data_IF_661828338884
#
_entry.id   IF_661828338884
#
_cell.length_a   1.000
_cell.length_b   1.000
_cell.length_c   1.000
_cell.angle_alpha   90.00
_cell.angle_beta   90.00
_cell.angle_gamma   90.00
#
_symmetry.space_group_name_H-M   'P 1'
#
loop_
_entity.id
_entity.type
_entity.pdbx_description
1 polymer ?
#
# COMPACT_ATOMS: atom_id res chain seq x y z
N UNK A 1 4.26 -2.31 20.90
CA UNK A 1 4.62 -1.74 19.70
C UNK A 1 4.77 -1.98 18.25
N UNK A 2 4.33 -1.64 17.20
CA UNK A 2 3.68 -2.23 15.82
C UNK A 2 4.45 -3.20 15.34
N UNK A 3 5.78 -3.04 15.18
CA UNK A 3 6.80 -4.09 15.12
C UNK A 3 6.66 -5.39 15.46
N UNK A 4 5.71 -5.66 16.96
CA UNK A 4 5.58 -6.58 17.70
C UNK A 4 6.94 -7.72 17.65
N UNK A 5 7.86 -7.41 17.95
CA UNK A 5 9.62 -8.17 18.00
C UNK A 5 8.87 -9.24 19.24
N UNK A 6 7.92 -9.12 19.83
CA UNK A 6 7.90 -10.09 21.02
C UNK A 6 6.73 -11.00 20.72
N UNK A 7 6.12 -11.29 19.98
CA UNK A 7 5.13 -12.25 19.13
C UNK A 7 5.58 -13.43 19.33
N UNK A 8 7.08 -13.94 19.17
CA UNK A 8 7.42 -15.15 19.45
C UNK A 8 8.22 -15.79 21.17
N UNK A 9 7.15 -14.49 21.37
CA UNK A 9 7.31 -14.98 23.64
C UNK A 9 5.92 -14.72 23.71
N UNK A 10 4.75 -15.10 23.02
CA UNK A 10 3.48 -15.70 23.57
C UNK A 10 3.54 -16.92 23.97
N UNK A 11 4.48 -18.00 23.35
CA UNK A 11 4.29 -19.49 23.73
C UNK A 11 5.58 -20.10 23.73
N UNK A 12 5.79 -19.62 25.53
CA UNK A 12 7.31 -19.93 25.89
C UNK A 12 8.16 -21.26 25.80
N UNK A 13 6.92 -21.83 25.82
CA UNK A 13 6.83 -23.37 25.77
C UNK A 13 7.70 -24.05 24.58
N UNK A 14 6.52 -23.76 23.23
CA UNK A 14 6.93 -23.54 21.74
C UNK A 14 8.64 -23.33 21.92
N UNK A 15 8.31 -22.39 21.86
CA UNK A 15 9.83 -21.43 21.50
C UNK A 15 11.14 -22.67 22.13
N UNK A 16 11.47 -22.67 23.38
CA UNK A 16 12.18 -23.60 23.99
C UNK A 16 11.95 -24.87 23.34
N UNK A 17 10.65 -25.36 22.69
CA UNK A 17 11.08 -27.03 22.50
C UNK A 17 11.86 -26.46 20.81
N UNK A 18 11.71 -25.67 20.09
CA UNK A 18 12.60 -25.28 18.60
C UNK A 18 13.17 -25.18 19.04
N UNK A 19 13.94 -24.19 19.92
CA UNK A 19 15.43 -23.47 20.09
C UNK A 19 16.27 -24.52 20.46
N UNK A 20 16.50 -25.92 21.33
CA UNK A 20 16.56 -26.91 22.13
C UNK A 20 16.39 -28.21 21.31
N UNK A 21 16.00 -28.39 19.94
CA UNK A 21 15.94 -29.37 19.25
C UNK A 21 17.34 -29.63 19.31
N UNK A 22 17.85 -30.80 19.22
CA UNK A 22 19.28 -31.71 19.19
C UNK A 22 19.42 -31.85 18.12
N UNK A 23 18.69 -32.25 17.12
CA UNK A 23 18.90 -32.78 15.64
C UNK A 23 18.88 -31.54 14.35
N UNK A 24 17.87 -30.64 14.82
CA UNK A 24 17.46 -29.10 14.11
C UNK A 24 17.29 -28.22 15.22
N UNK A 25 19.03 -27.59 15.33
CA UNK A 25 18.79 -26.22 16.29
C UNK A 25 18.53 -24.83 15.63
N UNK A 26 17.70 -24.47 16.35
CA UNK A 26 17.33 -22.83 16.12
C UNK A 26 17.87 -21.78 16.60
N UNK A 27 18.42 -20.62 16.14
CA UNK A 27 18.72 -19.23 16.87
C UNK A 27 18.06 -18.40 16.77
N UNK A 28 17.64 -17.60 17.29
CA UNK A 28 16.57 -16.17 17.33
C UNK A 28 17.42 -15.04 17.27
N UNK A 29 17.90 -13.91 16.51
CA UNK A 29 18.77 -12.64 16.87
C UNK A 29 18.51 -11.61 17.00
N UNK A 30 17.85 -10.87 17.79
CA UNK A 30 17.35 -10.12 17.73
C UNK A 30 18.45 -9.13 17.32
N UNK A 31 18.05 -7.47 17.18
CA UNK A 31 18.93 -6.77 17.08
C UNK A 31 17.64 -5.22 16.80
N UNK A 32 18.54 -3.91 18.04
CA UNK A 32 17.53 -2.81 17.56
C UNK A 32 17.97 -1.96 18.31
N UNK A 33 17.30 -0.65 18.18
CA UNK A 33 17.41 0.29 19.05
C UNK A 33 16.48 1.04 19.12
N UNK A 34 15.64 1.52 20.53
CA UNK A 34 14.70 2.16 21.39
C UNK A 34 15.54 3.64 21.26
N UNK A 35 14.66 4.63 20.80
CA UNK A 35 14.30 6.41 21.03
C UNK A 35 14.28 6.46 22.44
N UNK A 36 15.31 7.40 22.89
CA UNK A 36 14.79 7.59 24.38
C UNK A 36 13.72 7.62 25.02
N UNK A 37 13.00 8.09 24.09
CA UNK A 37 11.41 8.98 24.53
C UNK A 37 10.67 7.67 24.30
N UNK A 38 10.85 6.58 23.58
CA UNK A 38 10.01 5.62 22.84
C UNK A 38 10.19 4.11 24.43
N UNK A 39 9.37 4.59 25.01
CA UNK A 39 9.26 3.48 26.64
C UNK A 39 8.75 2.17 25.96
N UNK A 40 7.83 2.17 25.43
CA UNK A 40 6.98 0.51 24.41
C UNK A 40 8.81 -0.19 23.89
N UNK A 41 9.27 0.51 23.16
CA UNK A 41 10.21 0.01 22.70
C UNK A 41 12.03 -0.95 23.43
N UNK A 42 11.74 0.84 24.57
CA UNK A 42 12.70 0.14 25.69
C UNK A 42 12.15 -1.04 26.78
N UNK A 43 10.86 -1.25 27.18
CA UNK A 43 10.25 -2.27 27.63
C UNK A 43 10.47 -3.35 26.99
N UNK A 44 10.21 -3.12 25.46
CA UNK A 44 10.37 -4.77 24.96
C UNK A 44 11.44 -5.04 24.24
N UNK A 45 12.68 -4.38 24.22
CA UNK A 45 14.07 -4.78 24.35
C UNK A 45 14.42 -5.31 25.77
N UNK A 46 14.11 -4.20 27.01
CA UNK A 46 14.43 -5.13 28.21
C UNK A 46 13.56 -6.75 28.48
N UNK A 47 12.36 -6.58 27.71
CA UNK A 47 11.78 -8.16 27.95
C UNK A 47 12.49 -9.18 27.05
N UNK A 48 12.86 -9.02 26.05
CA UNK A 48 14.39 -9.29 24.97
C UNK A 48 14.96 -10.34 26.25
N UNK A 49 15.70 -8.92 26.14
CA UNK A 49 17.52 -9.18 27.29
C UNK A 49 16.85 -10.40 28.46
N UNK A 50 15.80 -9.58 28.96
CA UNK A 50 15.46 -10.59 30.06
C UNK A 50 14.99 -12.62 29.82
N UNK A 51 14.31 -12.06 28.44
CA UNK A 51 13.86 -14.26 27.82
C UNK A 51 15.54 -14.58 27.53
N UNK A 52 16.26 -13.70 26.92
CA UNK A 52 17.47 -14.19 26.11
C UNK A 52 18.19 -15.08 27.33
N UNK A 53 18.40 -14.48 29.01
CA UNK A 53 18.76 -15.12 29.97
C UNK A 53 18.22 -15.90 30.75
N UNK A 54 17.33 -16.41 30.35
CA UNK A 54 16.82 -17.23 31.50
C UNK A 54 17.48 -18.85 30.59
N UNK A 55 17.59 -19.63 31.35
CA UNK A 55 18.18 -21.08 31.47
C UNK A 55 18.00 -22.20 29.60
N UNK A 56 16.84 -21.98 29.41
CA UNK A 56 16.07 -22.61 28.54
C UNK A 56 16.70 -22.11 27.18
N UNK A 57 16.95 -20.60 27.64
CA UNK A 57 17.30 -19.88 26.13
C UNK A 57 18.44 -19.28 25.91
N UNK A 58 19.24 -19.62 26.82
CA UNK A 58 20.73 -19.10 27.03
C UNK A 58 21.54 -19.41 26.07
N UNK A 59 22.03 -18.88 25.18
CA UNK A 59 22.62 -18.79 23.90
C UNK A 59 22.25 -19.72 22.48
N UNK A 60 20.82 -18.98 22.53
CA UNK A 60 19.84 -19.70 21.49
C UNK A 60 19.12 -18.72 21.32
N UNK A 61 18.41 -17.90 22.37
CA UNK A 61 18.35 -16.70 21.93
C UNK A 61 18.95 -15.00 22.17
N UNK A 62 19.87 -14.61 20.81
CA UNK A 62 20.49 -13.48 21.22
C UNK A 62 20.18 -12.15 21.04
N UNK A 63 20.44 -11.16 21.95
CA UNK A 63 20.26 -9.62 21.32
C UNK A 63 21.84 -9.12 21.68
N UNK A 64 21.37 -8.72 20.43
CA UNK A 64 22.94 -7.38 19.72
C UNK A 64 22.46 -6.11 19.81
N UNK A 65 23.45 -5.87 20.16
CA UNK A 65 23.67 -4.27 20.78
C UNK A 65 23.93 -3.35 19.81
N UNK A 66 23.65 -2.38 20.08
CA UNK A 66 24.25 -1.30 18.89
C UNK A 66 24.01 -1.09 17.43
N UNK A 67 22.96 -1.69 17.12
CA UNK A 67 22.15 -2.20 15.70
C UNK A 67 22.44 -0.69 15.00
N UNK A 68 23.33 -0.93 13.67
CA UNK A 68 24.16 0.17 12.59
C UNK A 68 24.11 -0.24 11.34
N UNK A 69 24.70 0.23 10.73
CA UNK A 69 24.74 0.07 9.19
C UNK A 69 25.82 -1.29 9.13
N UNK A 70 26.71 -1.22 10.08
CA UNK A 70 27.94 -2.09 9.88
C UNK A 70 27.00 -3.39 10.56
N UNK A 71 26.93 -3.49 11.70
CA UNK A 71 25.72 -4.88 11.98
C UNK A 71 24.89 -5.33 11.02
N UNK A 72 24.55 -4.26 10.77
CA UNK A 72 23.07 -4.52 9.48
C UNK A 72 23.83 -5.18 8.36
N UNK A 73 24.86 -5.19 7.39
CA UNK A 73 25.54 -5.46 6.48
C UNK A 73 26.21 -6.97 7.05
N UNK A 74 26.52 -7.52 8.54
CA UNK A 74 27.03 -8.74 8.58
C UNK A 74 25.49 -9.81 8.83
N UNK A 75 24.85 -8.75 9.32
CA UNK A 75 23.23 -9.85 9.52
C UNK A 75 22.55 -9.83 8.26
N UNK A 76 22.86 -9.46 7.62
CA UNK A 76 21.85 -9.67 6.16
C UNK A 76 22.28 -10.46 5.52
N UNK A 77 24.06 -10.69 5.78
CA UNK A 77 24.67 -11.88 5.00
C UNK A 77 24.58 -13.39 5.79
N UNK A 78 24.73 -13.16 7.13
CA UNK A 78 24.92 -14.16 8.12
C UNK A 78 23.84 -15.33 8.51
N UNK A 79 22.29 -14.32 8.32
CA UNK A 79 21.17 -14.89 8.19
C UNK A 79 20.37 -15.95 7.59
N UNK A 80 19.61 -16.93 7.75
CA UNK A 80 19.31 -17.57 7.55
C UNK A 80 17.53 -17.04 6.94
N UNK A 81 17.02 -16.11 7.76
CA UNK A 81 15.70 -15.87 7.70
C UNK A 81 16.03 -14.80 8.40
N UNK A 82 15.09 -13.71 7.33
CA UNK A 82 15.04 -12.59 8.35
C UNK A 82 13.38 -12.53 8.16
N UNK A 83 13.24 -11.90 9.73
CA UNK A 83 11.92 -11.95 10.36
C UNK A 83 11.30 -10.70 10.66
N UNK A 84 10.12 -10.72 10.21
CA UNK A 84 9.54 -9.30 10.48
C UNK A 84 7.78 -9.31 10.96
N UNK A 85 7.17 -8.59 12.00
CA UNK A 85 5.91 -9.06 11.98
C UNK A 85 5.54 -8.01 12.25
N UNK A 86 5.43 -6.97 11.69
CA UNK A 86 4.26 -5.30 12.21
C UNK A 86 2.94 -5.59 12.06
N UNK A 87 2.31 -4.63 12.88
CA UNK A 87 0.77 -4.82 12.55
C UNK A 87 0.08 -4.34 11.82
N UNK A 88 -0.33 -4.97 10.34
CA UNK A 88 -1.12 -4.74 9.93
C UNK A 88 -2.33 -3.58 9.42
N UNK A 89 -2.11 -2.81 9.06
CA UNK A 89 -1.27 -2.86 7.71
C UNK A 89 -0.46 -1.23 8.16
N UNK A 90 0.21 -1.70 9.21
CA UNK A 90 1.02 -0.07 9.69
C UNK A 90 2.47 -0.03 8.60
N UNK A 91 2.73 -0.84 7.99
CA UNK A 91 4.05 -0.97 7.29
C UNK A 91 3.99 -0.58 6.12
N UNK A 92 4.50 0.81 5.76
CA UNK A 92 4.38 1.31 4.63
C UNK A 92 5.10 0.52 3.37
N UNK A 93 6.71 -0.14 3.83
CA UNK A 93 7.49 -0.45 3.28
C UNK A 93 8.01 -1.47 3.67
N UNK A 94 9.50 -1.22 4.13
CA UNK A 94 10.06 -2.10 4.72
C UNK A 94 11.77 -2.45 4.11
N UNK A 95 12.49 -1.45 3.88
CA UNK A 95 13.46 -1.97 2.98
C UNK A 95 14.76 -2.72 3.71
N UNK A 96 14.58 -3.69 4.76
CA UNK A 96 15.82 -4.60 5.39
C UNK A 96 15.47 -5.76 4.93
N UNK A 97 14.09 -5.90 4.42
CA UNK A 97 13.72 -7.02 3.78
C UNK A 97 14.43 -7.48 2.73
N UNK A 98 13.96 -6.02 1.76
CA UNK A 98 14.46 -5.90 0.34
C UNK A 98 16.18 -6.18 -0.17
N UNK A 99 17.13 -5.49 1.23
CA UNK A 99 18.41 -6.02 1.26
C UNK A 99 18.64 -6.97 1.94
N UNK A 100 18.02 -8.21 2.56
CA UNK A 100 18.30 -9.36 2.91
C UNK A 100 17.95 -10.54 1.83
N UNK A 101 16.48 -10.29 1.56
CA UNK A 101 16.61 -11.05 -0.40
C UNK A 101 18.02 -10.82 -1.30
N UNK A 102 18.94 -9.52 -1.30
CA UNK A 102 19.57 -9.36 -2.37
C UNK A 102 20.73 -10.53 -1.73
N UNK A 103 20.94 -11.13 -0.74
CA UNK A 103 21.86 -11.71 -0.38
C UNK A 103 22.08 -13.35 0.01
N UNK A 104 20.57 -13.76 -1.10
CA UNK A 104 19.97 -14.98 -0.43
C UNK A 104 19.34 -15.58 0.94
N UNK A 105 19.37 -14.69 2.05
CA UNK A 105 18.37 -14.45 3.11
C UNK A 105 17.29 -14.28 2.56
N UNK A 106 16.49 -15.34 3.10
CA UNK A 106 14.65 -15.82 2.97
C UNK A 106 13.73 -14.82 4.25
N UNK A 107 13.00 -14.14 3.32
CA UNK A 107 12.12 -13.32 4.16
C UNK A 107 10.31 -13.97 4.70
N UNK A 108 10.79 -13.51 5.50
CA UNK A 108 9.56 -14.26 6.42
C UNK A 108 8.34 -13.26 7.14
N UNK A 109 7.45 -12.98 6.81
CA UNK A 109 6.96 -11.98 7.50
C UNK A 109 5.06 -11.87 7.32
N UNK A 110 4.39 -10.81 7.79
CA UNK A 110 3.38 -10.26 6.56
C UNK A 110 3.05 -10.12 5.90
N UNK A 111 1.96 -10.36 5.22
CA UNK A 111 1.58 -9.58 3.93
C UNK A 111 1.40 -8.31 4.19
N UNK A 112 2.12 -7.25 4.78
CA UNK A 112 2.09 -5.94 4.56
C UNK A 112 3.05 -5.34 3.93
N UNK A 113 3.65 -3.89 4.09
CA UNK A 113 4.15 -3.37 3.08
C UNK A 113 5.20 -3.66 1.75
N UNK A 114 6.52 -4.17 2.02
CA UNK A 114 7.32 -4.62 0.51
C UNK A 114 6.48 -5.83 0.02
N UNK A 115 6.56 -6.13 1.02
CA UNK A 115 6.17 -7.99 1.27
C UNK A 115 4.81 -8.09 0.57
N UNK A 116 3.71 -7.15 0.19
CA UNK A 116 2.90 -7.58 -0.66
C UNK A 116 2.81 -7.31 -2.05
N UNK A 117 4.35 -6.58 -2.08
CA UNK A 117 4.65 -6.93 -3.88
C UNK A 117 5.69 -8.25 -4.01
N UNK A 118 6.13 -8.11 -3.06
CA UNK A 118 7.47 -9.15 -3.43
C UNK A 118 7.34 -10.51 -2.75
N UNK A 119 6.06 -10.95 -2.30
CA UNK A 119 6.07 -11.92 -1.69
C UNK A 119 6.05 -12.75 -3.41
N UNK A 120 6.38 -14.39 -3.46
CA UNK A 120 6.12 -15.44 -4.02
C UNK A 120 6.12 -16.40 -3.67
N UNK A 121 5.60 -17.15 -4.03
CA UNK A 121 4.82 -18.88 -3.52
C UNK A 121 6.50 -19.35 -3.67
N UNK A 122 6.72 -19.86 -2.81
CA UNK A 122 8.71 -20.89 -2.98
C UNK A 122 9.66 -20.23 -3.24
N UNK A 123 9.61 -18.54 -2.78
CA UNK A 123 10.28 -17.87 -2.43
C UNK A 123 10.63 -16.93 -0.69
N UNK A 124 9.73 -17.82 0.07
CA UNK A 124 9.93 -16.67 1.47
C UNK A 124 8.48 -17.41 1.95
N UNK A 125 7.96 -16.88 3.04
CA UNK A 125 6.84 -17.56 3.99
C UNK A 125 6.22 -16.38 4.42
N UNK A 126 5.17 -15.84 4.09
CA UNK A 126 3.90 -15.16 4.32
C UNK A 126 2.79 -15.41 5.16
N UNK A 127 2.74 -15.05 6.39
CA UNK A 127 1.36 -14.81 7.10
C UNK A 127 0.26 -14.27 6.21
N UNK A 128 -1.24 -14.54 6.52
CA UNK A 128 -1.80 -14.13 5.60
C UNK A 128 -2.20 -12.69 5.65
N UNK A 129 -2.96 -12.28 4.89
CA UNK A 129 -3.09 -10.78 3.97
C UNK A 129 -4.34 -10.02 5.27
N UNK A 130 -5.48 -10.83 5.25
CA UNK A 130 -6.28 -10.80 5.73
C UNK A 130 -6.38 -10.84 7.18
N UNK A 131 -6.80 -10.04 8.28
CA UNK A 131 -7.23 -10.18 9.49
C UNK A 131 -7.68 -11.21 9.38
N UNK A 132 -7.81 -11.62 11.01
CA UNK A 132 -9.53 -12.92 11.14
C UNK A 132 -10.04 -12.23 12.55
N UNK A 133 -9.24 -11.47 12.87
CA UNK A 133 -10.02 -10.28 14.57
C UNK A 133 -9.64 -8.88 14.24
N UNK A 134 -10.85 -8.27 14.60
CA UNK A 134 -10.16 -6.61 14.60
C UNK A 134 -9.59 -6.70 16.16
N UNK A 135 -9.95 -7.19 16.79
CA UNK A 135 -9.11 -7.54 18.55
C UNK A 135 -7.45 -7.59 18.08
N UNK A 136 -6.95 -6.63 18.20
CA UNK A 136 -5.13 -6.93 17.99
C UNK A 136 -4.50 -8.36 18.91
N UNK A 137 -5.01 -8.28 20.12
CA UNK A 137 -4.08 -9.68 20.97
C UNK A 137 -4.55 -10.83 20.87
N UNK A 138 -5.75 -10.83 19.96
CA UNK A 138 -6.40 -12.06 19.28
C UNK A 138 -6.03 -12.42 18.09
N UNK A 139 -5.92 -11.36 17.40
CA UNK A 139 -5.08 -11.09 16.07
C UNK A 139 -3.37 -11.88 15.98
N UNK A 140 -2.97 -11.24 17.43
CA UNK A 140 -1.37 -11.64 17.52
C UNK A 140 -1.14 -12.93 18.38
N UNK A 141 -2.14 -13.92 18.87
CA UNK A 141 -2.56 -15.12 19.21
C UNK A 141 -2.48 -16.09 17.98
N UNK A 142 -2.98 -15.95 16.95
CA UNK A 142 -3.34 -16.63 15.61
C UNK A 142 -2.02 -16.04 14.89
N UNK A 143 -1.52 -15.21 14.65
CA UNK A 143 0.15 -14.67 13.72
C UNK A 143 0.71 -15.39 14.74
N UNK A 144 0.91 -15.78 16.19
CA UNK A 144 2.17 -16.67 16.93
C UNK A 144 1.99 -17.65 16.70
N UNK A 145 0.66 -18.61 16.45
CA UNK A 145 0.25 -19.86 16.62
C UNK A 145 0.71 -20.22 14.50
N UNK A 146 0.57 -19.59 13.82
CA UNK A 146 0.86 -19.29 11.96
C UNK A 146 2.09 -19.19 12.31
N UNK A 147 3.15 -18.57 12.91
CA UNK A 147 4.59 -18.69 13.07
C UNK A 147 4.67 -19.82 13.36
N UNK A 148 4.96 -20.50 14.22
CA UNK A 148 4.99 -21.68 15.09
C UNK A 148 4.90 -22.68 14.01
N UNK A 149 3.45 -22.75 13.56
CA UNK A 149 3.08 -24.32 12.77
C UNK A 149 4.30 -24.26 11.30
N UNK A 150 4.68 -22.91 10.90
CA UNK A 150 5.51 -23.07 10.17
C UNK A 150 6.42 -22.90 10.13
N UNK A 151 7.47 -22.86 11.09
CA UNK A 151 8.87 -22.66 11.45
C UNK A 151 9.00 -24.40 12.00
N UNK A 152 7.94 -25.10 12.16
CA UNK A 152 7.90 -26.32 12.74
C UNK A 152 7.39 -27.40 11.46
N UNK A 153 6.82 -27.38 10.45
CA UNK A 153 6.47 -28.19 10.03
C UNK A 153 7.09 -27.73 8.10
N UNK A 154 7.10 -26.34 8.44
CA UNK A 154 7.65 -26.03 6.05
C UNK A 154 9.58 -25.57 6.64
N UNK A 155 9.26 -24.40 7.56
CA UNK A 155 10.81 -23.68 7.65
C UNK A 155 12.10 -24.44 8.18
N UNK A 156 11.99 -25.02 9.15
CA UNK A 156 12.85 -26.05 10.40
C UNK A 156 12.83 -27.47 9.28
N UNK A 157 12.13 -27.90 8.52
CA UNK A 157 11.84 -29.17 7.81
C UNK A 157 12.98 -28.89 6.87
N UNK A 158 12.60 -27.51 5.55
CA UNK A 158 13.28 -27.23 4.56
C UNK A 158 15.16 -27.12 4.82
N UNK A 159 15.37 -26.71 5.83
CA UNK A 159 16.27 -26.28 6.27
C UNK A 159 17.18 -27.25 6.49
N UNK A 160 16.82 -28.32 7.04
CA UNK A 160 17.61 -29.48 8.23
C UNK A 160 17.08 -31.00 6.53
N UNK A 161 16.35 -30.73 5.75
CA UNK A 161 16.13 -31.91 4.93
C UNK A 161 17.37 -31.99 3.65
N UNK A 162 18.50 -32.19 4.34
CA UNK A 162 20.02 -32.98 3.49
C UNK A 162 19.98 -33.54 3.08
N UNK A 163 19.97 -33.72 0.99
CA UNK A 163 20.23 -35.40 0.69
C UNK A 163 21.93 -35.82 0.88
N UNK A 164 22.00 -36.88 0.29
CA UNK A 164 22.86 -37.66 0.90
C UNK A 164 24.10 -36.99 0.74
N UNK A 165 24.69 -35.83 0.33
CA UNK A 165 25.63 -35.35 -0.19
C UNK A 165 25.82 -33.83 0.87
N UNK A 166 25.02 -33.56 1.77
CA UNK A 166 24.22 -33.13 2.94
C UNK A 166 23.61 -31.49 2.18
N UNK A 167 23.01 -31.56 1.26
CA UNK A 167 22.96 -30.39 0.56
C UNK A 167 21.41 -30.05 0.92
N UNK A 168 20.80 -28.85 1.96
CA UNK A 168 19.16 -29.18 1.80
C UNK A 168 18.39 -28.39 0.11
N UNK A 169 18.33 -29.32 -0.38
CA UNK A 169 17.71 -29.26 -1.61
C UNK A 169 16.75 -28.18 -1.76
N UNK A 170 15.80 -28.36 -0.73
CA UNK A 170 14.77 -27.42 -0.88
C UNK A 170 14.72 -26.08 -0.16
N UNK A 171 15.46 -25.94 0.91
CA UNK A 171 16.01 -24.60 1.35
C UNK A 171 16.74 -23.78 0.01
N UNK A 172 17.93 -24.55 -0.61
CA UNK A 172 18.18 -23.97 -1.89
C UNK A 172 17.42 -23.60 -3.21
N UNK A 173 16.99 -24.45 -2.93
CA UNK A 173 15.42 -23.85 -4.31
C UNK A 173 14.99 -22.40 -3.33
N UNK A 174 14.36 -22.46 -2.67
CA UNK A 174 14.10 -20.97 -1.91
C UNK A 174 14.79 -19.95 -2.22
N UNK A 175 16.00 -19.99 -1.71
CA UNK A 175 17.18 -19.26 -2.07
C UNK A 175 17.21 -18.78 -3.53
N UNK A 176 16.88 -19.52 -4.52
CA UNK A 176 17.05 -19.63 -5.96
C UNK A 176 16.41 -18.63 -6.67
N UNK A 177 15.21 -19.34 -5.74
CA UNK A 177 13.52 -18.14 -6.37
C UNK A 177 13.74 -17.00 -5.85
N UNK A 178 14.00 -16.85 -4.59
CA UNK A 178 14.20 -15.22 -3.93
C UNK A 178 15.34 -14.58 -4.88
N UNK A 179 15.98 -14.82 -5.04
CA UNK A 179 17.50 -14.23 -5.82
C UNK A 179 16.85 -13.95 -7.49
N UNK A 180 16.06 -15.04 -7.99
CA UNK A 180 15.34 -14.61 -9.19
C UNK A 180 14.19 -13.98 -9.41
N UNK A 181 13.21 -14.05 -8.43
CA UNK A 181 11.62 -13.68 -8.56
C UNK A 181 11.83 -12.53 -7.92
N UNK A 182 12.68 -12.02 -6.99
CA UNK A 182 12.29 -11.34 -5.65
C UNK A 182 13.53 -9.66 -6.06
N UNK A 183 14.67 -10.42 -5.70
CA UNK A 183 16.01 -9.49 -5.63
C UNK A 183 15.70 -8.56 -6.66
N UNK A 184 15.50 -8.81 -8.27
CA UNK A 184 15.94 -7.95 -9.50
C UNK A 184 14.28 -6.90 -9.41
N UNK A 185 13.57 -6.98 -8.82
CA UNK A 185 12.65 -5.90 -8.97
C UNK A 185 12.18 -5.01 -7.31
N UNK A 186 14.04 -5.07 -6.51
CA UNK A 186 13.75 -4.36 -5.50
C UNK A 186 15.14 -3.67 -5.24
N UNK A 187 15.99 -3.18 -6.63
CA UNK A 187 16.50 -2.10 -7.04
C UNK A 187 16.49 -0.96 -7.14
N UNK A 188 17.01 -0.24 -6.01
CA UNK A 188 17.03 1.63 -6.33
C UNK A 188 17.30 1.79 -7.76
N UNK A 189 17.56 1.24 -8.40
CA UNK A 189 18.22 1.45 -10.23
C UNK A 189 16.35 1.99 -10.54
N UNK A 190 15.77 0.63 -10.52
CA UNK A 190 14.06 0.63 -10.72
C UNK A 190 13.69 1.86 -10.23
N UNK A 191 13.90 1.99 -8.48
CA UNK A 191 13.03 3.34 -7.99
C UNK A 191 13.16 4.34 -8.62
N UNK A 192 14.96 4.69 -8.96
CA UNK A 192 15.23 5.61 -9.63
C UNK A 192 14.49 6.43 -11.15
N UNK A 193 14.51 4.93 -11.76
CA UNK A 193 13.99 5.28 -13.30
C UNK A 193 12.73 5.77 -13.14
N UNK A 194 11.53 5.20 -12.39
CA UNK A 194 10.44 4.96 -11.81
C UNK A 194 10.05 6.72 -11.68
N UNK A 195 11.06 6.91 -10.63
CA UNK A 195 10.84 8.58 -10.19
C UNK A 195 11.21 9.57 -11.33
N UNK A 196 12.57 9.27 -12.21
CA UNK A 196 12.53 9.68 -13.58
C UNK A 196 11.65 10.25 -14.48
N UNK A 197 11.07 9.09 -15.09
CA UNK A 197 10.22 8.53 -15.92
C UNK A 197 8.67 9.51 -15.23
N UNK A 198 8.21 9.07 -14.38
CA UNK A 198 6.59 9.35 -13.64
C UNK A 198 6.91 10.95 -13.54
N UNK A 199 8.22 11.19 -12.63
CA UNK A 199 7.83 12.67 -11.98
C UNK A 199 9.10 13.93 -12.74
N UNK A 200 9.94 13.49 -12.12
CA UNK A 200 11.29 14.23 -12.68
C UNK A 200 11.24 14.92 -14.23
N UNK A 201 11.31 14.02 -15.26
CA UNK A 201 11.21 14.33 -16.60
C UNK A 201 9.65 15.07 -16.88
N UNK A 202 8.81 15.11 -16.72
CA UNK A 202 7.28 15.60 -16.62
C UNK A 202 7.73 17.10 -15.95
N UNK A 203 7.95 17.01 -14.57
CA UNK A 203 8.34 17.89 -13.63
C UNK A 203 8.89 19.68 -14.60
N UNK A 204 10.23 18.85 -14.90
CA UNK A 204 11.43 19.80 -15.46
C UNK A 204 10.79 21.05 -16.39
N UNK A 205 9.68 20.26 -17.83
CA UNK A 205 9.38 21.33 -18.97
C UNK A 205 8.20 21.84 -18.53
N UNK A 206 7.36 21.53 -17.17
CA UNK A 206 6.10 22.09 -16.76
C UNK A 206 7.16 23.36 -15.24
N UNK A 207 8.37 23.03 -15.03
CA UNK A 207 8.73 24.14 -14.45
C UNK A 207 9.43 25.11 -14.37
N UNK A 208 10.01 24.90 -16.08
CA UNK A 208 10.72 25.96 -16.92
C UNK A 208 8.95 26.86 -17.30
N UNK A 209 8.17 26.21 -18.22
CA UNK A 209 7.03 26.80 -18.15
C UNK A 209 6.28 27.78 -17.69
N UNK A 210 5.98 27.56 -16.10
CA UNK A 210 5.88 28.32 -15.00
C UNK A 210 6.66 29.24 -14.38
N UNK A 211 8.04 29.06 -14.60
CA UNK A 211 8.93 30.22 -14.53
C UNK A 211 9.35 31.18 -15.33
N UNK A 212 9.22 30.77 -16.73
CA UNK A 212 8.90 31.85 -18.10
C UNK A 212 8.84 33.42 -17.91
N UNK A 213 8.83 33.93 -18.40
CA UNK A 213 8.33 35.51 -18.38
C UNK A 213 7.90 35.70 -17.28
N UNK A 214 8.87 36.11 -15.92
CA UNK A 214 8.87 36.62 -14.77
C UNK A 214 7.78 35.64 -14.16
N UNK A 215 7.36 34.68 -14.14
CA UNK A 215 6.60 33.58 -13.24
C UNK A 215 5.19 34.28 -14.04
N UNK A 216 4.58 34.51 -15.21
CA UNK A 216 3.28 34.93 -15.82
C UNK A 216 2.45 34.00 -15.90
N UNK A 217 2.74 32.64 -16.05
CA UNK A 217 1.91 31.45 -16.01
C UNK A 217 1.13 30.75 -14.31
N UNK A 218 1.99 31.72 -14.23
CA UNK A 218 2.18 30.93 -12.33
C UNK A 218 1.53 31.92 -11.70
N UNK A 219 1.23 33.31 -12.31
CA UNK A 219 0.61 34.33 -11.86
C UNK A 219 -0.99 34.06 -12.34
N UNK A 220 -0.85 33.96 -13.52
CA UNK A 220 -2.52 33.50 -14.24
C UNK A 220 -3.06 32.18 -13.42
N UNK A 221 -2.38 31.62 -12.84
CA UNK A 221 -3.13 30.37 -11.99
C UNK A 221 -3.49 30.80 -11.19
N UNK A 222 -2.64 31.36 -10.22
CA UNK A 222 -3.09 32.16 -9.45
C UNK A 222 -4.15 32.86 -8.79
N UNK A 223 -4.19 33.40 -9.60
CA UNK A 223 -5.50 34.55 -10.04
C UNK A 223 -6.78 33.57 -10.48
N UNK A 224 -6.50 32.82 -11.46
CA UNK A 224 -7.78 31.56 -11.77
C UNK A 224 -8.01 31.04 -10.75
N UNK A 225 -7.06 30.50 -9.49
CA UNK A 225 -7.17 29.53 -8.75
C UNK A 225 -8.26 30.78 -7.66
N UNK A 226 -7.65 31.78 -7.61
CA UNK A 226 -8.75 32.71 -6.89
C UNK A 226 -9.96 32.75 -7.06
N UNK A 227 -10.12 33.56 -8.41
CA UNK A 227 -11.23 33.66 -8.83
C UNK A 227 -12.52 32.38 -8.61
N UNK A 228 -12.42 31.06 -8.97
CA UNK A 228 -12.69 29.75 -8.80
C UNK A 228 -13.02 29.82 -7.29
N UNK A 229 -12.42 30.05 -6.28
CA UNK A 229 -12.74 29.72 -5.20
C UNK A 229 -13.98 31.02 -4.32
N UNK A 230 -13.87 32.30 -5.37
CA UNK A 230 -14.92 32.73 -5.40
C UNK A 230 -16.40 32.55 -5.51
N UNK A 231 -16.06 32.45 -7.22
CA UNK A 231 -17.74 32.32 -7.83
C UNK A 231 -17.81 30.69 -7.78
N UNK A 232 -17.31 29.43 -7.05
CA UNK A 232 -17.45 28.23 -6.82
C UNK A 232 -18.48 28.19 -6.51
N UNK A 233 -18.94 28.47 -5.59
CA UNK A 233 -20.19 28.73 -4.32
C UNK A 233 -21.62 29.53 -5.39
N UNK A 234 -21.48 29.84 -6.35
CA UNK A 234 -22.53 30.82 -6.97
C UNK A 234 -23.03 29.72 -8.35
N UNK A 235 -22.35 28.39 -8.28
CA UNK A 235 -22.56 27.80 -9.50
C UNK A 235 -23.88 27.16 -9.09
N UNK A 236 -25.21 26.82 -9.96
CA UNK A 236 -26.49 26.43 -9.87
C UNK A 236 -26.68 25.50 -10.55
N UNK A 237 -27.53 24.17 -10.01
CA UNK A 237 -28.05 23.19 -10.57
C UNK A 237 -29.38 23.45 -11.22
N UNK A 238 -29.53 23.83 -12.29
CA UNK A 238 -31.14 24.06 -13.22
C UNK A 238 -31.96 22.57 -13.21
N UNK A 239 -31.26 21.80 -13.59
CA UNK A 239 -32.22 20.57 -13.93
C UNK A 239 -31.05 19.24 -13.80
N UNK A 240 -31.24 18.02 -13.58
CA UNK A 240 -30.33 16.60 -14.47
C UNK A 240 -31.56 15.63 -14.79
N UNK A 241 -31.15 15.08 -15.50
CA UNK A 241 -31.91 13.61 -15.71
C UNK A 241 -30.95 12.84 -16.41
N UNK A 242 -31.15 11.33 -15.64
CA UNK A 242 -30.64 10.39 -15.99
C UNK A 242 -31.58 9.43 -16.14
N UNK A 243 -31.05 8.26 -17.44
CA UNK A 243 -31.81 7.05 -17.94
C UNK A 243 -31.41 6.08 -16.82
N UNK A 244 -32.28 5.95 -15.59
CA UNK A 244 -32.42 4.92 -14.41
C UNK A 244 -32.88 3.58 -15.46
N UNK A 245 -32.48 2.42 -15.46
CA UNK A 245 -32.72 1.04 -15.50
C UNK A 245 -33.60 0.58 -14.24
N UNK A 246 -34.62 -0.14 -14.69
CA UNK A 246 -35.60 -0.82 -13.22
C UNK A 246 -34.41 -1.11 -12.37
N UNK A 247 -35.01 -1.07 -11.22
CA UNK A 247 -34.23 -1.45 -9.95
C UNK A 247 -32.49 -1.22 -10.30
N UNK A 248 -32.19 -0.59 -10.32
CA UNK A 248 -30.54 -0.14 -10.79
C UNK A 248 -29.32 -1.00 -10.95
N UNK A 249 -30.18 -2.00 -11.95
CA UNK A 249 -29.65 -2.86 -12.95
C UNK A 249 -29.06 -2.48 -14.16
N UNK A 250 -28.59 -1.96 -14.16
CA UNK A 250 -27.63 -2.07 -15.74
C UNK A 250 -27.31 -3.29 -16.47
N UNK A 251 -27.94 -2.93 -18.12
CA UNK A 251 -27.21 -3.66 -18.67
C UNK A 251 -26.26 -3.62 -19.95
N UNK A 252 -25.37 -4.85 -20.26
CA UNK A 252 -24.10 -4.40 -20.25
C UNK A 252 -24.39 -4.35 -21.67
N UNK A 253 -23.82 -3.63 -22.32
CA UNK A 253 -23.78 -2.61 -23.92
C UNK A 253 -25.26 -1.76 -23.81
N UNK A 254 -25.57 -1.74 -23.33
CA UNK A 254 -26.99 -0.47 -23.25
C UNK A 254 -26.29 0.84 -23.18
N UNK A 255 -27.24 1.61 -23.92
CA UNK A 255 -26.31 3.33 -23.83
C UNK A 255 -27.23 3.73 -22.66
N UNK A 256 -26.76 4.36 -21.31
CA UNK A 256 -27.75 4.82 -20.93
C UNK A 256 -27.43 6.40 -21.19
N UNK A 257 -28.39 7.21 -20.83
CA UNK A 257 -28.17 8.42 -21.10
C UNK A 257 -27.92 9.49 -20.11
N UNK A 258 -27.18 10.98 -19.86
CA UNK A 258 -27.29 11.34 -18.19
C UNK A 258 -26.99 12.87 -19.19
N UNK A 259 -27.32 13.85 -18.81
CA UNK A 259 -27.55 15.13 -19.32
C UNK A 259 -27.76 16.09 -17.51
N UNK A 260 -27.36 17.13 -17.52
CA UNK A 260 -27.02 18.02 -16.56
C UNK A 260 -27.04 19.81 -17.43
N UNK A 261 -27.56 20.46 -16.36
CA UNK A 261 -27.74 21.61 -17.15
C UNK A 261 -27.10 22.28 -15.59
N UNK A 262 -26.73 23.49 -15.51
CA UNK A 262 -25.96 24.12 -14.69
C UNK A 262 -25.75 26.03 -15.31
N UNK A 263 -25.89 26.87 -14.33
CA UNK A 263 -25.43 28.27 -14.38
C UNK A 263 -24.18 28.44 -13.73
N UNK A 264 -23.48 28.48 -14.60
CA UNK A 264 -22.04 28.83 -13.95
C UNK A 264 -21.50 30.38 -13.98
N UNK A 265 -22.56 30.95 -13.82
CA UNK A 265 -22.34 32.96 -14.02
C UNK A 265 -21.85 33.20 -14.72
N UNK A 266 -20.58 33.54 -13.76
CA UNK A 266 -19.45 34.45 -14.58
C UNK A 266 -18.01 33.70 -14.94
N UNK A 267 -18.36 32.10 -14.24
CA UNK A 267 -16.57 31.14 -14.41
C UNK A 267 -17.19 30.71 -16.05
N UNK A 268 -15.87 30.23 -16.83
CA UNK A 268 -15.79 30.61 -18.09
C UNK A 268 -16.11 28.89 -17.94
N UNK A 269 -17.06 28.20 -18.99
CA UNK A 269 -17.65 26.91 -19.59
C UNK A 269 -16.61 26.14 -19.68
N UNK A 270 -15.37 26.59 -20.24
CA UNK A 270 -14.19 25.36 -20.68
C UNK A 270 -13.38 25.20 -19.14
N UNK A 271 -13.93 26.31 -17.54
CA UNK A 271 -13.38 25.71 -16.43
C UNK A 271 -14.16 24.96 -15.36
N UNK A 272 -15.51 24.33 -16.04
CA UNK A 272 -16.22 23.72 -15.57
C UNK A 272 -16.26 22.35 -15.87
N UNK A 273 -15.92 21.52 -15.41
CA UNK A 273 -16.06 19.88 -15.33
C UNK A 273 -17.25 18.95 -14.78
N UNK A 274 -18.12 18.51 -15.88
CA UNK A 274 -18.97 18.20 -14.77
C UNK A 274 -18.46 16.24 -14.90
N UNK A 275 -18.45 15.51 -13.45
CA UNK A 275 -18.18 13.79 -13.95
C UNK A 275 -19.32 12.85 -13.08
N UNK A 276 -19.35 12.08 -14.07
CA UNK A 276 -20.52 10.74 -13.29
C UNK A 276 -19.18 9.88 -12.45
N UNK A 277 -19.56 9.38 -11.86
CA UNK A 277 -18.43 8.71 -10.57
C UNK A 277 -19.45 7.28 -10.86
N UNK A 278 -18.94 5.95 -10.87
CA UNK A 278 -19.30 4.95 -10.38
C UNK A 278 -18.74 3.94 -9.31
N UNK A 279 -19.66 3.60 -8.52
CA UNK A 279 -18.87 2.54 -7.14
C UNK A 279 -20.31 1.48 -7.41
N UNK A 280 -19.72 0.48 -6.34
CA UNK A 280 -20.23 -0.68 -5.97
C UNK A 280 -20.54 -0.66 -4.69
N UNK A 281 -21.21 -1.44 -4.11
CA UNK A 281 -21.09 -1.88 -2.41
C UNK A 281 -20.11 -2.80 -2.44
N UNK A 282 -19.03 -2.96 -1.60
CA UNK A 282 -18.49 -3.75 -1.29
C UNK A 282 -18.86 -4.98 -0.11
N UNK A 283 -18.38 -6.17 0.79
CA UNK A 283 -18.89 -7.02 1.38
C UNK A 283 -19.04 -6.49 2.79
N UNK A 284 -18.85 -5.29 2.73
CA UNK A 284 -18.76 -4.59 3.98
C UNK A 284 -19.70 -3.19 4.17
N UNK A 285 -20.64 -3.16 2.69
CA UNK A 285 -21.51 -2.05 2.69
C UNK A 285 -21.08 -0.68 2.58
N UNK A 286 -19.48 -0.61 2.11
CA UNK A 286 -18.90 0.87 1.75
C UNK A 286 -19.02 0.74 0.44
N UNK A 287 -18.91 1.89 -0.27
CA UNK A 287 -19.04 2.05 -1.74
C UNK A 287 -17.75 2.20 -2.10
N UNK A 288 -17.11 1.46 -2.76
CA UNK A 288 -16.17 0.87 -3.39
C UNK A 288 -16.21 1.84 -5.40
N UNK A 289 -15.29 3.21 -5.77
CA UNK A 289 -15.23 3.41 -6.68
C UNK A 289 -14.87 2.51 -7.41
N UNK A 290 -15.36 2.77 -9.06
CA UNK A 290 -15.74 1.18 -10.15
C UNK A 290 -14.48 2.18 -11.51
N UNK A 291 -15.10 3.40 -11.49
CA UNK A 291 -14.50 4.38 -12.64
C UNK A 291 -15.76 5.92 -12.54
N UNK A 292 -15.02 7.03 -13.65
CA UNK A 292 -15.88 7.72 -14.01
C UNK A 292 -15.64 8.17 -15.25
N UNK A 293 -16.66 8.69 -15.89
CA UNK A 293 -17.07 9.00 -16.99
C UNK A 293 -17.39 10.99 -16.93
N UNK A 294 -16.17 11.46 -17.88
CA UNK A 294 -16.66 12.90 -17.88
C UNK A 294 -17.70 13.51 -18.96
N UNK A 295 -18.71 14.61 -18.66
CA UNK A 295 -19.75 14.97 -19.31
C UNK A 295 -18.71 15.68 -20.47
N UNK A 296 -19.53 16.08 -21.24
CA UNK A 296 -19.00 16.90 -22.51
C UNK A 296 -20.20 17.72 -22.54
N UNK A 297 -19.63 19.12 -22.41
CA UNK A 297 -20.12 19.92 -23.06
C UNK A 297 -20.85 20.36 -24.38
N UNK A 298 -22.28 20.30 -24.32
CA UNK A 298 -23.18 20.49 -25.41
C UNK A 298 -23.20 21.08 -26.09
N UNK A 299 -24.09 22.16 -25.28
CA UNK A 299 -23.88 24.28 -25.67
C UNK A 299 -23.71 24.62 -24.53
N UNK A 300 -24.09 25.79 -24.66
CA UNK A 300 -23.27 26.74 -23.05
C UNK A 300 -23.72 28.52 -23.85
N UNK A 301 -24.89 29.14 -23.01
CA UNK A 301 -25.35 30.47 -23.31
C UNK A 301 -25.19 31.50 -22.24
N UNK A 302 -24.89 32.55 -22.14
CA UNK A 302 -25.13 33.46 -20.88
C UNK A 302 -25.12 32.49 -19.45
N UNK A 303 -23.97 31.87 -19.64
CA UNK A 303 -23.99 31.12 -18.42
C UNK A 303 -24.78 29.72 -17.94
N UNK A 304 -25.16 29.79 -18.68
CA UNK A 304 -26.54 28.48 -18.40
C UNK A 304 -25.37 27.19 -19.53
N UNK A 305 -24.98 26.23 -19.21
CA UNK A 305 -24.79 25.36 -20.26
C UNK A 305 -25.08 24.01 -19.82
N UNK A 306 -24.93 23.28 -20.69
CA UNK A 306 -25.88 21.72 -20.69
C UNK A 306 -24.86 20.88 -20.76
N UNK A 307 -24.61 19.77 -20.05
CA UNK A 307 -23.23 18.71 -20.15
C UNK A 307 -23.97 17.29 -20.80
N UNK A 308 -23.52 16.49 -21.61
CA UNK A 308 -24.47 15.48 -21.84
C UNK A 308 -22.89 14.49 -21.60
N UNK A 309 -23.31 12.99 -21.44
CA UNK A 309 -22.54 11.56 -20.96
C UNK A 309 -23.37 10.60 -21.61
N UNK A 310 -22.57 9.82 -22.07
CA UNK A 310 -23.56 8.40 -22.29
C UNK A 310 -22.45 7.41 -21.29
N UNK A 311 -23.52 6.44 -20.94
CA UNK A 311 -22.57 5.50 -20.35
C UNK A 311 -23.18 3.67 -20.53
N UNK A 312 -22.14 3.44 -20.85
CA UNK A 312 -22.57 1.68 -21.81
C UNK A 312 -21.34 1.13 -20.32
N UNK A 313 -22.11 0.19 -19.68
CA UNK A 313 -21.77 -0.70 -18.53
C UNK A 313 -20.59 -1.64 -19.65
N UNK A 314 -19.51 -1.93 -19.28
CA UNK A 314 -19.03 -2.73 -19.62
C UNK A 314 -19.12 -4.27 -18.96
N UNK A 315 -20.18 -4.14 -17.39
CA UNK A 315 -20.37 -5.40 -16.57
C UNK A 315 -21.74 -5.18 -16.06
N UNK A 316 -22.11 -6.45 -16.05
CA UNK A 316 -23.81 -6.31 -15.44
C UNK A 316 -23.66 -6.35 -13.92
N UNK A 317 -24.34 -5.52 -13.15
CA UNK A 317 -24.04 -5.66 -11.67
C UNK A 317 -25.10 -4.47 -11.47
N UNK A 318 -25.25 -4.26 -9.91
CA UNK A 318 -26.13 -2.91 -9.42
C UNK A 318 -24.57 -2.51 -8.75
N UNK A 319 -25.02 -1.05 -9.65
CA UNK A 319 -24.05 -0.21 -9.02
C UNK A 319 -24.74 0.69 -8.58
N UNK A 320 -23.78 2.36 -8.10
CA UNK A 320 -24.44 3.20 -7.80
C UNK A 320 -23.49 4.39 -8.20
N UNK A 321 -24.82 5.56 -8.11
CA UNK A 321 -23.62 6.68 -8.92
C UNK A 321 -23.47 7.88 -8.60
N UNK A 322 -22.99 9.00 -8.28
CA UNK A 322 -23.27 10.42 -8.24
C UNK A 322 -22.38 11.09 -9.56
N UNK A 323 -22.75 12.55 -9.06
CA UNK A 323 -22.77 13.55 -10.28
C UNK A 323 -21.69 14.50 -9.53
N UNK A 324 -20.58 15.12 -9.41
CA UNK A 324 -19.93 16.06 -9.37
C UNK A 324 -19.26 16.87 -10.26
N UNK A 325 -19.25 18.14 -9.99
CA UNK A 325 -18.06 18.72 -10.53
C UNK A 325 -17.08 19.58 -9.85
N UNK A 326 -16.21 20.12 -11.02
CA UNK A 326 -14.68 20.23 -10.55
C UNK A 326 -14.41 21.29 -11.62
N UNK A 327 -13.01 22.23 -10.81
CA UNK A 327 -12.46 23.29 -11.73
C UNK A 327 -11.75 22.29 -12.63
N UNK A 328 -11.89 22.71 -13.59
CA UNK A 328 -10.96 22.44 -15.10
C UNK A 328 -10.22 23.69 -15.78
N UNK A 329 -8.88 22.93 -15.79
CA UNK A 329 -7.91 24.48 -16.32
C UNK A 329 -6.48 23.50 -17.08
N UNK A 330 -6.75 24.09 -18.52
CA UNK A 330 -5.56 23.19 -19.28
C UNK A 330 -4.30 22.67 -18.50
N UNK A 331 -3.87 23.54 -17.58
CA UNK A 331 -2.22 23.64 -16.76
C UNK A 331 -2.53 23.04 -15.84
N UNK A 332 -3.29 22.55 -15.13
CA UNK A 332 -3.68 21.48 -13.85
C UNK A 332 -3.90 20.13 -14.46
N UNK A 333 -2.37 19.34 -13.97
CA UNK A 333 -2.11 18.02 -14.71
C UNK A 333 -3.30 17.25 -14.18
N UNK A 334 -3.87 17.20 -12.51
CA UNK A 334 -4.16 16.09 -11.94
C UNK A 334 -5.87 17.38 -11.71
N UNK A 335 -6.81 16.45 -11.32
CA UNK A 335 -7.98 17.11 -10.56
C UNK A 335 -7.71 17.43 -8.87
N UNK A 336 -7.10 16.71 -8.72
CA UNK A 336 -6.19 16.82 -7.18
C UNK A 336 -5.30 18.13 -6.87
N UNK A 337 -5.18 18.89 -8.05
CA UNK A 337 -4.04 19.59 -7.82
C UNK A 337 -4.86 21.29 -7.58
N UNK A 338 -6.28 21.11 -7.32
CA UNK A 338 -7.45 22.17 -6.62
C UNK A 338 -8.64 21.09 -6.02
N UNK A 339 -8.80 22.46 -4.65
CA UNK A 339 -9.61 21.20 -3.92
C UNK A 339 -10.93 21.62 -3.98
N UNK A 340 -11.77 22.26 -4.79
CA UNK A 340 -12.45 22.69 -5.23
C UNK A 340 -13.60 21.61 -5.87
N UNK A 341 -14.99 20.90 -5.27
CA UNK A 341 -15.62 19.81 -5.82
C UNK A 341 -16.88 19.60 -5.22
N UNK A 342 -17.67 19.79 -5.89
CA UNK A 342 -19.16 19.40 -5.26
C UNK A 342 -20.22 18.40 -5.72
N UNK A 343 -20.38 18.27 -5.18
CA UNK A 343 -21.41 16.82 -5.17
C UNK A 343 -22.83 16.71 -5.33
N UNK A 344 -23.63 16.65 -6.60
CA UNK A 344 -24.76 17.26 -6.49
C UNK A 344 -25.76 16.05 -6.41
N UNK A 345 -25.77 14.70 -6.93
CA UNK A 345 -26.07 13.33 -5.89
C UNK A 345 -25.61 12.79 -5.71
#
# INVERSE_FOLDING_TARGET
TYKRASLLFRDMDRLARIVNDPDRPVQFIYAGKAHPHDGGGQDLIKRIVEISQMPQFTGKVLFLENYDIELAKRLIQGVDIWLNTPTRPLEASGTSGEKAVMNGTIHFSVLDGWWVEGYRAYAGWALPKKRSFTNQELQNDVDAETIYNMLEYEIIPAYYSADEEGVPVEWISHIKNTMVKIAPEFTMRRMLDDYIDRYYLKLWPRSKYFKANNFEKAKEMASWKNTMRQEWDNIEVLNYSFEQPNDNVYHSGHDYRAEIALNIKKIPKENVGVEFVFTQLNKDGEYEFVDSQEFKLVSGKNGKCLYRANLVPEKAGTFFYGIRIYPKHKDLPHKQDFYLLRWID
#
